data_IF_951434478420
#
_entry.id   IF_951434478420
#
_cell.length_a   1.000
_cell.length_b   1.000
_cell.length_c   1.000
_cell.angle_alpha   90.00
_cell.angle_beta   90.00
_cell.angle_gamma   90.00
#
_symmetry.space_group_name_H-M   'P 1'
#
loop_
_entity.id
_entity.type
_entity.pdbx_description
1 polymer ?
#
# COMPACT_ATOMS: atom_id res chain seq x y z
N UNK A 1 62.93 -13.13 -15.15
CA UNK A 1 61.74 -13.79 -15.27
C UNK A 1 62.22 -14.35 -16.38
N UNK A 2 62.11 -15.77 -16.33
CA UNK A 2 61.74 -16.76 -17.28
C UNK A 2 60.79 -16.50 -18.46
N UNK A 3 61.11 -16.49 -19.58
CA UNK A 3 60.53 -16.33 -20.81
C UNK A 3 58.92 -17.06 -20.92
N UNK A 4 58.42 -18.17 -20.41
CA UNK A 4 57.32 -18.50 -19.86
C UNK A 4 56.84 -17.60 -19.38
N UNK A 5 57.02 -17.57 -18.02
CA UNK A 5 56.25 -16.35 -17.43
C UNK A 5 55.92 -14.94 -18.16
N UNK A 6 55.79 -14.33 -19.25
CA UNK A 6 56.05 -12.93 -19.96
C UNK A 6 55.04 -13.50 -21.27
N UNK A 7 55.19 -14.52 -21.13
CA UNK A 7 54.06 -15.00 -22.65
C UNK A 7 52.70 -15.46 -21.91
N UNK A 8 52.98 -15.81 -20.71
CA UNK A 8 51.56 -16.16 -19.49
C UNK A 8 51.09 -14.88 -19.50
N UNK A 9 51.63 -14.18 -19.11
CA UNK A 9 51.10 -12.64 -18.99
C UNK A 9 50.81 -11.90 -19.45
N UNK A 10 50.91 -11.90 -20.95
CA UNK A 10 50.39 -10.99 -22.01
C UNK A 10 49.32 -11.94 -22.65
N UNK A 11 49.39 -13.19 -22.81
CA UNK A 11 47.97 -14.09 -23.05
C UNK A 11 46.97 -13.18 -22.07
N UNK A 12 47.48 -13.35 -20.58
CA UNK A 12 46.01 -12.94 -19.93
C UNK A 12 45.78 -11.18 -19.79
N UNK A 13 46.61 -10.34 -20.03
CA UNK A 13 46.48 -8.93 -20.72
C UNK A 13 45.10 -9.28 -21.54
N UNK A 14 45.68 -10.45 -22.41
CA UNK A 14 44.83 -9.89 -23.75
C UNK A 14 43.48 -10.38 -23.43
N UNK A 15 43.27 -11.89 -22.58
CA UNK A 15 41.95 -12.17 -22.14
C UNK A 15 41.20 -11.13 -21.58
N UNK A 16 41.98 -10.39 -20.80
CA UNK A 16 41.65 -9.30 -20.24
C UNK A 16 40.78 -8.10 -20.55
N UNK A 17 41.27 -7.78 -21.59
CA UNK A 17 40.87 -6.59 -22.25
C UNK A 17 39.65 -7.07 -23.20
N UNK A 18 39.35 -8.33 -23.62
CA UNK A 18 38.07 -8.97 -23.80
C UNK A 18 36.90 -8.65 -22.87
N UNK A 19 37.29 -9.50 -21.42
CA UNK A 19 36.34 -10.02 -20.83
C UNK A 19 35.74 -8.61 -20.04
N UNK A 20 37.00 -7.56 -19.53
CA UNK A 20 36.73 -6.45 -18.87
C UNK A 20 35.46 -5.22 -19.52
N UNK A 21 35.30 -5.23 -20.53
CA UNK A 21 34.09 -4.84 -21.30
C UNK A 21 32.82 -5.30 -20.95
N UNK A 22 32.93 -6.37 -21.42
CA UNK A 22 31.55 -7.70 -21.22
C UNK A 22 31.36 -7.89 -19.70
N UNK A 23 31.80 -7.40 -18.74
CA UNK A 23 31.72 -7.27 -17.42
C UNK A 23 30.90 -5.94 -17.11
N UNK A 24 31.75 -5.15 -17.26
CA UNK A 24 30.83 -3.51 -17.57
C UNK A 24 29.35 -3.83 -18.59
N UNK A 25 29.55 -4.05 -19.30
CA UNK A 25 28.22 -4.14 -20.08
C UNK A 25 27.21 -4.91 -19.12
N UNK A 26 27.29 -6.17 -18.61
CA UNK A 26 26.45 -6.65 -17.90
C UNK A 26 26.20 -6.05 -16.64
N UNK A 27 27.34 -5.62 -15.76
CA UNK A 27 27.08 -4.72 -14.59
C UNK A 27 26.11 -3.54 -14.98
N UNK A 28 26.01 -3.14 -16.22
CA UNK A 28 25.22 -1.91 -16.47
C UNK A 28 23.70 -2.20 -16.48
N UNK A 29 23.56 -3.53 -17.47
CA UNK A 29 22.55 -4.11 -17.65
C UNK A 29 21.93 -4.52 -16.44
N UNK A 30 22.10 -5.18 -15.32
CA UNK A 30 22.12 -5.60 -14.18
C UNK A 30 21.32 -4.53 -13.57
N UNK A 31 22.18 -3.49 -13.35
CA UNK A 31 21.75 -2.16 -12.79
C UNK A 31 20.42 -1.18 -13.42
N UNK A 32 20.37 -1.22 -14.88
CA UNK A 32 19.49 -1.14 -15.39
C UNK A 32 18.06 -1.78 -15.49
N UNK A 33 18.53 -3.08 -15.50
CA UNK A 33 17.24 -4.09 -14.60
C UNK A 33 16.87 -3.94 -13.28
N UNK A 34 17.78 -3.51 -12.10
CA UNK A 34 17.74 -3.35 -10.71
C UNK A 34 16.85 -2.03 -10.59
N UNK A 35 16.93 -0.84 -11.75
CA UNK A 35 16.04 0.28 -11.43
C UNK A 35 14.55 -0.23 -12.08
N UNK A 36 14.56 -0.51 -13.09
CA UNK A 36 13.04 -0.96 -13.83
C UNK A 36 12.35 -1.85 -12.87
N UNK A 37 13.09 -2.71 -12.19
CA UNK A 37 12.38 -3.91 -10.85
C UNK A 37 12.17 -3.03 -9.38
N UNK A 38 13.28 -2.36 -9.30
CA UNK A 38 12.10 -1.29 -8.29
C UNK A 38 11.21 -0.47 -8.40
N UNK A 39 10.10 -1.15 -8.60
CA UNK A 39 8.86 -0.81 -8.46
C UNK A 39 8.52 0.02 -6.87
N UNK A 40 8.79 1.38 -7.30
CA UNK A 40 8.99 2.38 -6.14
C UNK A 40 7.43 2.96 -6.33
N UNK A 41 6.85 2.18 -5.50
CA UNK A 41 5.63 2.85 -5.14
C UNK A 41 5.49 4.51 -5.18
N UNK A 42 4.50 4.89 -5.64
CA UNK A 42 4.41 6.04 -5.70
C UNK A 42 3.83 6.59 -4.82
N UNK A 43 4.02 7.79 -3.97
CA UNK A 43 3.79 8.32 -2.87
C UNK A 43 2.55 8.21 -1.82
N UNK A 44 1.55 8.44 -2.97
CA UNK A 44 0.07 7.89 -3.09
C UNK A 44 -0.07 6.37 -2.59
N UNK A 45 0.38 5.21 -2.99
CA UNK A 45 0.70 3.95 -2.57
C UNK A 45 0.84 3.77 -1.67
N UNK A 46 2.19 4.49 -1.02
CA UNK A 46 3.04 4.47 0.48
C UNK A 46 1.53 4.93 1.29
N UNK A 47 1.12 5.75 1.06
CA UNK A 47 0.09 6.56 2.13
C UNK A 47 -1.08 5.98 2.48
N UNK A 48 -1.41 5.47 1.08
CA UNK A 48 -2.75 4.29 1.19
C UNK A 48 -2.29 3.07 1.77
N UNK A 49 -1.28 2.62 1.49
CA UNK A 49 -0.68 1.02 2.33
C UNK A 49 -0.47 1.21 3.79
N UNK A 50 -0.33 2.56 4.23
CA UNK A 50 0.13 3.43 5.82
C UNK A 50 -1.38 3.20 6.26
N UNK A 51 -2.41 3.28 5.62
CA UNK A 51 -4.15 3.89 6.16
C UNK A 51 -4.42 2.61 6.58
N UNK A 52 -3.97 1.71 5.04
CA UNK A 52 -4.81 -0.05 5.16
C UNK A 52 -3.80 -0.48 6.45
N UNK A 53 -2.57 -0.94 6.81
CA UNK A 53 -2.17 -1.09 7.54
C UNK A 53 -2.38 -0.67 9.15
N UNK A 54 -2.57 0.48 9.50
CA UNK A 54 -3.16 1.10 10.27
C UNK A 54 -4.92 0.54 10.03
N UNK A 55 -5.97 0.64 9.24
CA UNK A 55 -7.07 0.08 9.63
C UNK A 55 -6.85 -1.92 9.76
N UNK A 56 -5.92 -2.50 9.17
CA UNK A 56 -6.01 -3.99 9.77
C UNK A 56 -5.43 -4.29 11.33
N UNK A 57 -4.16 -3.30 11.93
CA UNK A 57 -4.17 -3.08 13.18
C UNK A 57 -5.03 -3.34 14.00
N UNK A 58 -5.78 -2.03 14.17
CA UNK A 58 -7.54 -1.39 14.35
C UNK A 58 -8.35 -2.97 14.45
N UNK A 59 -8.46 -3.52 13.17
CA UNK A 59 -9.37 -5.16 13.44
C UNK A 59 -8.19 -6.18 13.95
N UNK A 60 -7.04 -6.29 13.95
CA UNK A 60 -5.95 -7.14 14.72
C UNK A 60 -6.72 -6.80 16.15
N UNK A 61 -6.77 -5.65 16.41
CA UNK A 61 -7.04 -5.96 18.04
C UNK A 61 -8.33 -5.68 18.64
N UNK A 62 -9.54 -5.52 16.96
CA UNK A 62 -10.91 -6.59 17.39
C UNK A 62 -11.05 -7.17 17.56
N UNK A 63 -10.16 -8.07 16.88
CA UNK A 63 -10.37 -10.10 16.98
C UNK A 63 -9.87 -10.53 17.93
N UNK A 64 -9.59 -9.43 19.25
CA UNK A 64 -9.92 -10.30 20.80
C UNK A 64 -11.16 -9.89 21.35
N UNK A 65 -12.44 -9.60 20.25
CA UNK A 65 -13.83 -9.68 21.05
C UNK A 65 -14.32 -9.11 21.84
N UNK A 66 -13.85 -8.14 22.62
CA UNK A 66 -13.99 -7.10 23.19
C UNK A 66 -13.41 -5.74 23.13
N UNK A 67 -14.19 -4.65 22.73
CA UNK A 67 -14.46 -3.84 22.47
C UNK A 67 -14.36 -3.10 23.46
N UNK A 68 -13.95 -2.74 24.42
CA UNK A 68 -14.30 -1.96 25.54
C UNK A 68 -14.34 0.05 25.03
N UNK A 69 -13.83 0.19 24.26
CA UNK A 69 -13.84 1.55 23.72
C UNK A 69 -13.94 1.74 22.31
N UNK A 70 -13.93 3.42 21.66
CA UNK A 70 -13.75 3.33 20.55
C UNK A 70 -11.95 3.21 20.24
N UNK A 71 -11.67 3.08 18.58
CA UNK A 71 -10.03 2.98 19.09
C UNK A 71 -9.57 3.59 17.88
N UNK A 72 -9.06 4.88 17.76
CA UNK A 72 -8.49 5.27 16.97
C UNK A 72 -6.99 5.72 16.56
N UNK A 73 -6.47 5.81 15.19
CA UNK A 73 -5.04 5.95 14.80
C UNK A 73 -5.07 7.01 13.98
N UNK A 74 -4.19 8.22 13.78
CA UNK A 74 -3.95 9.65 13.08
C UNK A 74 -2.91 8.78 12.59
N UNK A 75 -2.99 8.88 11.04
CA UNK A 75 -1.64 8.43 10.34
C UNK A 75 -1.31 9.48 9.81
N UNK A 76 -0.03 9.67 9.79
CA UNK A 76 0.54 11.01 8.67
C UNK A 76 1.06 10.80 7.66
N UNK A 77 0.80 11.45 6.50
CA UNK A 77 0.60 11.34 5.45
C UNK A 77 1.78 11.79 4.64
N UNK A 78 2.80 11.54 3.76
CA UNK A 78 3.65 12.07 3.35
C UNK A 78 3.87 12.36 1.91
N UNK A 79 2.70 12.17 1.10
CA UNK A 79 2.29 12.12 -0.12
C UNK A 79 2.44 14.01 -0.86
N UNK A 80 3.27 14.46 -1.39
CA UNK A 80 3.03 15.59 -1.84
C UNK A 80 1.99 16.17 -2.94
N UNK A 81 1.38 14.61 -3.51
CA UNK A 81 0.06 14.68 -4.22
C UNK A 81 -0.58 14.64 -3.99
N UNK A 82 -1.90 15.07 -4.26
CA UNK A 82 -3.20 14.78 -3.91
C UNK A 82 -3.97 13.71 -4.44
N UNK A 83 -4.53 13.25 -3.50
CA UNK A 83 -5.64 11.81 -3.61
C UNK A 83 -6.36 11.47 -3.05
N UNK A 84 -7.47 11.39 -3.21
CA UNK A 84 -9.17 10.82 -2.44
C UNK A 84 -9.07 9.79 -1.71
N UNK A 85 -9.48 9.30 -0.80
CA UNK A 85 -10.03 7.86 -0.27
C UNK A 85 -11.79 8.13 -0.10
N UNK A 86 -11.97 7.12 -0.81
CA UNK A 86 -13.41 6.42 -0.68
C UNK A 86 -13.96 5.11 0.39
N UNK A 87 -14.24 5.29 1.43
CA UNK A 87 -14.93 3.92 1.72
C UNK A 87 -16.50 3.72 1.22
N UNK A 88 -16.23 2.80 0.94
CA UNK A 88 -17.66 1.87 0.49
C UNK A 88 -18.22 1.02 1.23
N UNK A 89 -19.66 0.78 1.98
CA UNK A 89 -20.05 -0.34 2.65
C UNK A 89 -20.02 -1.44 1.70
N UNK A 90 -20.31 -2.28 2.25
CA UNK A 90 -20.92 -4.14 2.15
C UNK A 90 -22.45 -3.97 1.53
N UNK A 91 -22.65 -4.30 0.32
CA UNK A 91 -24.13 -3.83 -0.51
C UNK A 91 -24.36 -2.46 -0.74
N UNK A 92 -23.58 -1.48 -0.86
CA UNK A 92 -24.12 -0.27 -1.26
C UNK A 92 -24.33 -0.06 -2.73
N UNK A 93 -25.06 1.06 -3.25
CA UNK A 93 -26.06 0.56 -4.15
C UNK A 93 -24.76 1.44 -5.54
N UNK A 94 -23.63 2.17 -5.04
CA UNK A 94 -22.83 2.66 -6.16
C UNK A 94 -21.51 2.26 -5.45
N UNK A 95 -20.69 1.13 -5.72
CA UNK A 95 -19.69 0.56 -5.77
C UNK A 95 -18.59 0.00 -7.31
N UNK A 96 -17.73 0.71 -6.79
CA UNK A 96 -16.51 -0.02 -7.90
C UNK A 96 -16.41 -1.30 -7.89
N UNK A 97 -16.35 -2.22 -9.28
CA UNK A 97 -16.26 -3.53 -9.66
C UNK A 97 -15.44 -3.82 -8.95
N UNK A 98 -14.39 -3.39 -8.53
CA UNK A 98 -13.20 -4.27 -7.32
C UNK A 98 -13.22 -4.89 -6.08
N UNK A 99 -14.81 -3.93 -5.74
CA UNK A 99 -15.02 -4.01 -4.18
C UNK A 99 -16.38 -5.59 -4.27
N UNK A 100 -16.89 -5.94 -5.17
CA UNK A 100 -17.72 -6.87 -5.41
C UNK A 100 -19.02 -7.04 -4.12
N UNK A 101 -18.90 -6.09 -4.02
CA UNK A 101 -20.13 -6.39 -2.69
C UNK A 101 -20.08 -6.33 -1.58
N UNK A 102 -18.56 -6.30 -0.96
CA UNK A 102 -17.97 -6.23 0.26
C UNK A 102 -17.31 -4.70 0.67
N UNK A 103 -17.57 -4.09 1.66
CA UNK A 103 -16.36 -3.49 2.62
C UNK A 103 -15.36 -3.25 1.85
N UNK A 104 -15.00 -1.88 1.72
CA UNK A 104 -13.59 -1.65 0.72
C UNK A 104 -13.64 -0.25 0.94
N UNK A 105 -12.04 0.22 0.79
CA UNK A 105 -11.34 1.29 0.85
C UNK A 105 -10.65 1.44 -0.28
N UNK A 106 -11.03 2.44 -1.18
CA UNK A 106 -10.34 2.77 -2.69
C UNK A 106 -9.87 3.93 -2.49
N UNK A 107 -8.47 4.20 -2.95
CA UNK A 107 -7.87 5.06 -3.39
C UNK A 107 -7.64 5.59 -5.07
N UNK A 108 -8.22 6.97 -5.19
CA UNK A 108 -8.14 7.75 -6.35
C UNK A 108 -7.13 8.84 -6.63
N UNK A 109 -6.29 8.93 -7.83
CA UNK A 109 -5.65 9.83 -7.86
C UNK A 109 -6.04 11.31 -8.74
N UNK A 110 -5.65 12.14 -8.46
CA UNK A 110 -6.78 13.26 -8.93
C UNK A 110 -5.81 13.55 -10.38
N UNK A 111 -4.60 13.19 -10.59
CA UNK A 111 -4.12 13.76 -11.63
C UNK A 111 -3.86 13.08 -12.97
N UNK A 112 -4.63 12.03 -13.15
CA UNK A 112 -4.49 11.30 -14.32
C UNK A 112 -5.48 10.36 -14.30
N UNK A 113 -6.85 10.42 -15.34
CA UNK A 113 -7.51 9.24 -15.82
C UNK A 113 -7.47 7.79 -14.93
N UNK A 114 -8.22 8.50 -13.82
CA UNK A 114 -8.65 7.09 -12.86
C UNK A 114 -7.57 5.45 -12.41
N UNK A 115 -6.54 6.05 -12.35
CA UNK A 115 -6.01 4.71 -11.50
C UNK A 115 -6.91 4.56 -9.98
N UNK A 116 -7.39 3.82 -9.73
CA UNK A 116 -8.08 3.25 -8.74
C UNK A 116 -7.06 1.85 -7.97
N UNK A 117 -7.10 2.04 -6.68
CA UNK A 117 -6.47 1.12 -5.98
C UNK A 117 -7.47 0.95 -5.09
N UNK A 118 -8.32 -0.58 -5.10
CA UNK A 118 -9.03 -0.68 -3.36
C UNK A 118 -8.78 -2.17 -3.28
N UNK A 119 -8.85 -2.15 -2.00
CA UNK A 119 -8.87 -3.01 -0.93
C UNK A 119 -9.69 -3.32 -0.14
N UNK A 120 -10.55 -4.38 -0.50
CA UNK A 120 -11.41 -5.21 0.71
C UNK A 120 -11.36 -5.19 2.29
N UNK A 121 -11.91 -4.54 3.02
CA UNK A 121 -11.82 -5.12 4.13
C UNK A 121 -12.63 -6.13 4.73
N UNK A 122 -11.92 -7.27 5.02
CA UNK A 122 -12.13 -8.33 5.60
C UNK A 122 -12.34 -8.70 7.22
N UNK A 123 -13.90 -8.50 8.12
CA UNK A 123 -13.79 -8.55 9.67
C UNK A 123 -14.38 -9.79 9.61
N UNK A 124 -13.10 -10.76 10.29
CA UNK A 124 -13.72 -12.31 10.17
C UNK A 124 -14.69 -12.42 12.00
N UNK A 125 -14.72 -11.07 12.10
CA UNK A 125 -15.83 -11.38 13.95
C UNK A 125 -17.18 -10.48 14.03
N UNK A 126 -18.07 -10.96 13.81
CA UNK A 126 -19.58 -10.06 14.44
C UNK A 126 -18.98 -9.17 16.15
N UNK A 127 -19.38 -7.78 15.70
CA UNK A 127 -19.97 -7.40 16.99
C UNK A 127 -20.58 -7.94 17.66
N UNK A 128 -20.62 -8.41 19.24
CA UNK A 128 -21.98 -9.21 19.19
C UNK A 128 -23.14 -8.51 19.47
N UNK A 129 -23.71 -7.46 19.41
CA UNK A 129 -24.58 -6.69 19.10
C UNK A 129 -25.42 -6.54 17.21
N UNK A 130 -24.39 -6.71 16.83
CA UNK A 130 -25.11 -7.06 15.68
C UNK A 130 -24.82 -8.23 14.54
N UNK A 131 -26.12 -8.98 14.15
CA UNK A 131 -25.88 -10.72 13.55
C UNK A 131 -24.93 -10.24 12.70
N UNK A 132 -24.13 -9.22 12.09
CA UNK A 132 -23.26 -9.22 10.68
C UNK A 132 -22.04 -9.06 11.11
N UNK A 133 -21.56 -9.28 10.26
CA UNK A 133 -19.77 -8.79 10.55
C UNK A 133 -18.98 -7.38 10.04
N UNK A 134 -19.97 -6.42 9.93
CA UNK A 134 -19.70 -5.23 9.58
C UNK A 134 -20.88 -4.29 9.22
N UNK A 135 -21.62 -3.64 10.73
CA UNK A 135 -22.29 -2.71 10.21
C UNK A 135 -21.44 -0.80 9.55
N UNK A 136 -21.11 -1.13 8.44
CA UNK A 136 -20.90 -0.66 7.23
C UNK A 136 -21.10 0.94 8.06
N UNK A 137 -20.29 1.87 7.84
CA UNK A 137 -20.21 3.35 8.17
C UNK A 137 -21.14 3.72 6.46
N UNK A 138 -21.81 5.03 6.48
CA UNK A 138 -22.19 5.52 5.37
C UNK A 138 -20.95 5.74 4.11
N UNK A 139 -21.24 5.74 3.17
CA UNK A 139 -20.41 6.14 1.80
C UNK A 139 -19.55 7.25 2.74
N UNK A 140 -18.36 7.66 2.50
CA UNK A 140 -17.80 8.62 2.48
C UNK A 140 -16.13 8.99 1.66
N UNK A 141 -15.65 9.40 1.05
CA UNK A 141 -14.99 10.20 0.44
C UNK A 141 -14.32 11.91 0.74
N UNK A 142 -13.25 11.54 1.27
CA UNK A 142 -12.19 12.56 1.32
C UNK A 142 -11.24 12.68 0.57
N UNK A 143 -11.05 14.32 0.31
CA UNK A 143 -9.39 14.56 -0.83
C UNK A 143 -8.65 14.57 0.70
N UNK A 144 -7.36 13.91 0.54
CA UNK A 144 -6.01 13.89 1.02
C UNK A 144 -4.59 14.69 0.16
N UNK A 145 -4.44 15.98 1.21
CA UNK A 145 -3.43 17.07 0.40
C UNK A 145 -2.40 17.17 1.41
N UNK A 146 -0.85 17.88 0.76
CA UNK A 146 0.64 17.78 1.70
C UNK A 146 -0.09 17.95 2.80
N UNK A 147 1.03 17.27 3.70
CA UNK A 147 0.49 17.39 5.05
C UNK A 147 -0.45 17.53 5.78
N UNK A 148 -1.52 16.56 5.16
CA UNK A 148 -2.45 16.04 6.05
C UNK A 148 -2.15 14.86 6.94
N UNK A 149 -2.94 14.73 7.79
CA UNK A 149 -2.78 12.90 8.73
C UNK A 149 -4.66 12.57 8.23
N UNK A 150 -4.56 11.30 8.04
CA UNK A 150 -6.18 10.19 8.18
C UNK A 150 -6.24 9.87 9.80
N UNK A 151 -7.40 10.09 10.09
CA UNK A 151 -7.59 9.38 11.49
C UNK A 151 -8.76 8.11 11.07
N UNK A 152 -8.33 7.27 11.34
CA UNK A 152 -8.93 5.66 11.21
C UNK A 152 -9.01 5.52 12.72
N UNK A 153 -10.52 5.10 12.47
CA UNK A 153 -11.57 4.81 13.86
C UNK A 153 -12.23 3.63 13.63
N UNK A 154 -12.45 2.96 14.60
CA UNK A 154 -12.96 1.25 14.63
C UNK A 154 -14.11 1.33 16.20
N UNK A 155 -15.26 1.87 15.51
CA UNK A 155 -16.04 1.95 16.71
C UNK A 155 -17.35 0.71 17.18
N UNK A 156 -17.66 0.13 17.78
CA UNK A 156 -18.83 -0.55 18.55
C UNK A 156 -20.09 0.01 18.74
N UNK A 157 -20.56 0.46 18.28
CA UNK A 157 -22.27 1.18 18.48
C UNK A 157 -23.55 -0.01 18.59
N UNK A 158 -24.41 0.39 18.94
CA UNK A 158 -25.67 -0.36 19.08
C UNK A 158 -26.12 -0.45 17.83
N UNK A 159 -25.57 0.21 17.36
CA UNK A 159 -26.33 0.01 15.55
C UNK A 159 -24.36 -1.11 14.71
N UNK A 160 -23.94 -1.58 15.19
CA UNK A 160 -23.12 -2.27 15.34
C UNK A 160 -21.83 -1.79 14.99
N UNK A 161 -20.75 -3.11 14.27
CA UNK A 161 -19.29 -1.48 13.95
C UNK A 161 -19.04 -1.34 12.75
N UNK A 162 -18.40 -0.22 13.34
CA UNK A 162 -18.13 0.80 12.08
C UNK A 162 -16.63 1.46 12.40
N UNK A 163 -16.05 0.95 11.29
CA UNK A 163 -15.16 1.65 10.40
C UNK A 163 -15.16 3.55 9.94
N UNK A 164 -14.12 4.16 10.55
CA UNK A 164 -14.77 5.29 10.06
C UNK A 164 -13.14 5.93 9.60
N UNK A 165 -13.10 7.12 8.33
CA UNK A 165 -11.77 7.26 7.92
C UNK A 165 -12.49 9.51 7.84
N UNK A 166 -11.11 9.65 8.49
CA UNK A 166 -11.84 11.26 8.54
C UNK A 166 -10.55 11.81 8.62
N UNK A 167 -10.12 13.30 7.66
CA UNK A 167 -9.03 13.88 7.48
C UNK A 167 -8.99 14.87 9.09
N UNK A 168 -7.94 14.85 9.65
CA UNK A 168 -7.47 14.98 11.17
C UNK A 168 -6.97 16.49 10.99
#
# INVERSE_FOLDING_TARGET
MKKGQVETLNWLIEILKEILPLILVVAIVVGLLAIVWRGEMQPPEKDFKKILEATDHLLERFEDGKLYSSQEITVPLDSEKPFQIAFYPGGGPVMPPACKGRTCVCMYFMTNGKKETCKTIETSKQCQQCGEDLCSGPYNTFTVEKGDAVTVSVDCTNSGSRISYNKA
#
